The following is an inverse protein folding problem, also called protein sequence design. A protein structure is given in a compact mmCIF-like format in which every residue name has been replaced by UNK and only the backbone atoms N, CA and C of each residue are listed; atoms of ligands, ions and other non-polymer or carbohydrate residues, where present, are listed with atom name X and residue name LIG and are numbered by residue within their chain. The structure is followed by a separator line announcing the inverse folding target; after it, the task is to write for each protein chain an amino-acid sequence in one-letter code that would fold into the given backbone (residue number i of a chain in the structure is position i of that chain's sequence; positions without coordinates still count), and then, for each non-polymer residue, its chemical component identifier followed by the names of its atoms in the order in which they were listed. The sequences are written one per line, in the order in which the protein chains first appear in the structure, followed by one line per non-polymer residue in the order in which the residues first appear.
data_IF_402789192329
#
_entry.id   IF_402789192329
#
_cell.length_a   1.000
_cell.length_b   1.000
_cell.length_c   1.000
_cell.angle_alpha   90.00
_cell.angle_beta   90.00
_cell.angle_gamma   90.00
#
_symmetry.space_group_name_H-M   'P 1'
#
loop_
_entity.id
_entity.type
_entity.pdbx_description
1 polymer ?
#
# COMPACT_ATOMS: atom_id res chain seq x y z
N UNK A 1 33.60 -33.46 52.14
CA UNK A 1 33.81 -31.84 51.50
C UNK A 1 33.26 -32.47 50.28
N UNK A 2 31.83 -31.87 50.60
CA UNK A 2 30.67 -32.13 49.35
C UNK A 2 30.73 -30.52 48.35
N UNK A 3 30.75 -30.68 47.31
CA UNK A 3 30.53 -29.82 46.26
C UNK A 3 29.17 -29.72 45.88
N UNK A 4 28.06 -29.36 46.15
CA UNK A 4 26.57 -29.02 45.88
C UNK A 4 26.80 -28.57 44.66
N UNK A 5 26.32 -29.17 43.57
CA UNK A 5 25.57 -28.64 42.64
C UNK A 5 24.64 -27.37 42.62
N UNK A 6 24.93 -26.12 42.12
CA UNK A 6 23.96 -25.45 42.55
C UNK A 6 23.29 -25.04 41.21
N UNK A 7 22.51 -26.18 40.67
CA UNK A 7 21.70 -26.47 39.46
C UNK A 7 20.64 -24.72 40.00
N UNK A 8 20.97 -24.16 38.82
CA UNK A 8 19.87 -23.14 38.62
C UNK A 8 19.22 -23.15 38.10
N UNK A 9 17.74 -23.32 38.37
CA UNK A 9 16.18 -24.10 37.16
C UNK A 9 16.04 -22.52 36.87
N UNK A 10 16.27 -22.86 35.32
CA UNK A 10 16.23 -21.66 34.36
C UNK A 10 14.70 -22.37 34.23
N UNK A 11 13.66 -22.07 34.70
CA UNK A 11 12.50 -21.99 34.51
C UNK A 11 12.22 -21.28 33.16
N UNK A 12 13.01 -22.42 32.10
CA UNK A 12 12.39 -21.98 30.12
C UNK A 12 10.72 -22.26 30.38
N UNK A 13 10.09 -20.97 30.86
CA UNK A 13 8.96 -20.92 30.30
C UNK A 13 8.89 -20.89 28.88
N UNK A 14 8.90 -22.01 28.67
CA UNK A 14 8.09 -22.58 27.25
C UNK A 14 6.86 -22.12 27.06
N UNK A 15 7.07 -20.23 27.03
CA UNK A 15 5.40 -19.97 26.91
C UNK A 15 4.85 -20.53 25.54
N UNK A 16 3.83 -21.38 25.85
CA UNK A 16 2.99 -22.25 24.80
C UNK A 16 3.04 -21.31 23.70
N UNK A 17 3.45 -21.27 22.51
CA UNK A 17 3.42 -20.98 21.23
C UNK A 17 2.05 -21.51 20.67
N UNK A 18 0.65 -21.63 21.11
CA UNK A 18 -0.61 -22.21 20.85
C UNK A 18 -1.72 -20.87 21.44
N UNK A 19 -1.89 -19.86 21.16
CA UNK A 19 -2.59 -18.68 21.27
C UNK A 19 -2.15 -17.71 20.59
N UNK A 20 -3.34 -17.62 19.88
CA UNK A 20 -3.51 -16.09 19.61
C UNK A 20 -2.47 -15.98 17.76
N UNK A 21 -2.68 -17.02 16.55
CA UNK A 21 -2.86 -16.45 15.54
C UNK A 21 -4.61 -15.70 14.94
N UNK A 22 -4.58 -14.39 15.92
CA UNK A 22 -5.09 -13.42 15.61
C UNK A 22 -4.76 -12.89 14.45
N UNK A 23 -5.30 -12.43 13.73
CA UNK A 23 -5.04 -11.54 12.36
C UNK A 23 -4.74 -10.34 12.73
N UNK A 24 -3.44 -10.25 13.40
CA UNK A 24 -2.80 -9.00 13.63
C UNK A 24 -2.96 -8.14 12.12
N UNK A 25 -3.83 -7.09 12.49
CA UNK A 25 -4.55 -6.04 11.49
C UNK A 25 -3.69 -6.31 10.00
N UNK A 26 -4.61 -7.56 9.24
CA UNK A 26 -4.27 -7.66 8.02
C UNK A 26 -4.30 -6.23 7.28
N UNK A 27 -2.90 -6.30 6.61
CA UNK A 27 -2.66 -4.88 5.40
C UNK A 27 -2.46 -5.18 4.12
N UNK A 28 -3.78 -5.10 3.26
CA UNK A 28 -3.19 -5.17 1.70
C UNK A 28 -2.13 -3.84 1.68
N UNK A 29 -1.01 -4.69 0.93
CA UNK A 29 -0.23 -3.68 0.36
C UNK A 29 0.14 -4.07 -0.92
N UNK A 30 -0.44 -3.02 -1.79
CA UNK A 30 -0.24 -3.43 -3.81
C UNK A 30 0.77 -2.22 -3.90
N UNK A 31 1.77 -3.24 -5.01
CA UNK A 31 2.89 -2.26 -4.98
C UNK A 31 2.40 -1.83 -6.44
N UNK A 32 2.77 -0.89 -7.00
CA UNK A 32 2.63 0.11 -8.30
C UNK A 32 4.04 0.42 -9.20
N UNK A 33 3.97 -0.54 -10.15
CA UNK A 33 5.73 0.07 -10.13
C UNK A 33 5.97 0.86 -10.95
N UNK A 34 4.88 1.71 -11.91
CA UNK A 34 5.63 2.48 -13.10
C UNK A 34 3.98 3.96 -13.29
N UNK A 35 4.56 4.74 -12.61
CA UNK A 35 3.45 6.15 -12.40
C UNK A 35 4.45 6.63 -13.01
N UNK A 36 3.96 8.13 -13.75
CA UNK A 36 4.68 9.09 -14.44
C UNK A 36 4.02 11.00 -13.73
N UNK A 37 4.50 11.73 -13.71
CA UNK A 37 3.99 12.73 -13.51
C UNK A 37 3.70 14.22 -14.55
N UNK A 38 3.23 13.46 -15.61
CA UNK A 38 2.78 13.60 -17.27
C UNK A 38 1.24 12.93 -16.73
N UNK A 39 0.34 14.45 -16.73
CA UNK A 39 -1.06 14.95 -16.65
C UNK A 39 -1.59 13.79 -17.95
N UNK A 40 -1.05 13.66 -18.84
CA UNK A 40 -2.07 13.13 -20.21
C UNK A 40 -2.15 11.69 -19.60
N UNK A 41 -1.27 10.81 -19.22
CA UNK A 41 -1.31 9.49 -19.13
C UNK A 41 -1.86 9.27 -17.65
N UNK A 42 -3.20 9.32 -17.23
CA UNK A 42 -3.95 8.91 -16.28
C UNK A 42 -3.90 7.94 -15.66
N UNK A 43 -3.79 7.44 -14.32
CA UNK A 43 -3.73 5.60 -14.05
C UNK A 43 -5.16 6.29 -12.79
N UNK A 44 -6.05 5.05 -12.84
CA UNK A 44 -7.44 5.18 -12.30
C UNK A 44 -7.11 3.67 -11.51
N UNK A 45 -7.11 3.90 -10.45
CA UNK A 45 -7.33 2.40 -9.32
C UNK A 45 -8.10 2.40 -8.52
N UNK A 46 -9.27 1.66 -8.71
CA UNK A 46 -10.40 1.51 -8.06
C UNK A 46 -9.98 0.09 -7.16
N UNK A 47 -10.46 0.71 -5.81
CA UNK A 47 -9.99 -0.08 -4.64
C UNK A 47 -12.14 -0.60 -4.15
N UNK A 48 -11.97 -1.86 -4.00
CA UNK A 48 -13.63 -2.50 -3.38
C UNK A 48 -12.60 -2.57 -1.76
N UNK A 49 -13.66 -2.20 -0.98
CA UNK A 49 -13.38 -2.55 0.83
C UNK A 49 -14.25 -4.06 0.80
N UNK A 50 -14.02 -5.00 0.82
CA UNK A 50 -15.17 -6.09 0.84
C UNK A 50 -15.60 -6.43 2.40
N UNK A 51 -14.25 -5.97 3.28
CA UNK A 51 -14.34 -6.51 4.95
C UNK A 51 -16.06 -5.62 5.34
N UNK A 52 -15.86 -5.80 6.79
CA UNK A 52 -16.66 -5.30 7.26
C UNK A 52 -16.64 -4.08 8.13
N UNK A 53 -15.50 -3.36 8.08
CA UNK A 53 -14.91 -2.25 8.17
C UNK A 53 -14.47 -1.86 7.54
N UNK A 54 -13.66 0.13 8.02
CA UNK A 54 -13.58 1.06 7.38
C UNK A 54 -12.27 0.53 7.00
N UNK A 55 -11.20 0.62 6.46
CA UNK A 55 -9.74 1.03 5.89
C UNK A 55 -9.07 2.02 5.31
N UNK A 56 -8.34 2.47 6.11
CA UNK A 56 -7.63 3.82 5.66
C UNK A 56 -6.76 3.84 4.50
N UNK A 57 -6.68 3.51 3.39
CA UNK A 57 -5.88 3.91 2.56
C UNK A 57 -4.78 5.17 2.68
N UNK A 58 -3.30 4.35 1.88
CA UNK A 58 -1.94 5.37 2.70
C UNK A 58 -1.22 4.82 1.41
N UNK A 59 -0.66 6.32 0.80
CA UNK A 59 0.27 5.89 -0.47
C UNK A 59 1.79 6.33 0.16
N UNK A 60 2.85 5.28 -0.06
CA UNK A 60 3.74 5.80 0.04
C UNK A 60 4.37 5.69 -1.64
N UNK A 61 5.11 7.29 -2.14
CA UNK A 61 5.16 7.22 -3.01
C UNK A 61 6.58 7.68 -2.99
N UNK A 62 7.53 6.49 -4.23
CA UNK A 62 9.23 6.63 -4.50
C UNK A 62 9.36 7.50 -5.69
N UNK A 63 10.21 8.38 -5.74
CA UNK A 63 10.09 8.56 -6.74
C UNK A 63 11.76 8.69 -7.40
N UNK A 64 12.06 8.12 -8.64
CA UNK A 64 13.60 7.96 -9.21
C UNK A 64 14.37 8.97 -9.14
N UNK A 65 15.00 9.93 -8.11
CA UNK A 65 15.87 11.50 -8.28
C UNK A 65 17.30 10.46 -8.57
N UNK A 66 17.77 11.20 -9.06
CA UNK A 66 19.35 10.91 -9.46
C UNK A 66 20.37 10.77 -8.36
N UNK A 67 19.92 10.84 -6.90
CA UNK A 67 20.87 11.23 -5.82
C UNK A 67 20.45 10.75 -4.49
N UNK A 68 19.13 10.75 -4.62
CA UNK A 68 18.68 10.03 -3.41
C UNK A 68 16.80 10.05 -3.39
N UNK A 69 16.48 9.00 -3.65
CA UNK A 69 15.10 8.46 -3.83
C UNK A 69 14.14 9.10 -2.35
N UNK A 70 13.63 9.83 -2.24
CA UNK A 70 12.65 10.25 -1.25
C UNK A 70 11.48 9.61 -1.37
N UNK A 71 10.80 9.49 -0.18
CA UNK A 71 10.31 8.34 0.36
C UNK A 71 9.27 9.12 0.87
N UNK A 72 7.94 9.60 0.43
CA UNK A 72 6.40 9.95 1.21
C UNK A 72 5.54 9.53 1.53
N UNK A 73 5.30 9.56 2.66
CA UNK A 73 3.17 8.51 2.66
C UNK A 73 2.89 9.88 2.77
N UNK A 74 1.49 9.33 2.15
CA UNK A 74 0.21 10.48 1.50
C UNK A 74 -0.82 9.49 2.78
N UNK A 75 -1.75 9.80 3.79
CA UNK A 75 -3.09 9.41 3.88
C UNK A 75 -3.86 10.20 2.99
N UNK A 76 -4.89 8.99 2.76
CA UNK A 76 -5.92 9.26 1.08
C UNK A 76 -7.30 8.72 2.05
N UNK A 77 -8.20 9.25 1.72
CA UNK A 77 -9.42 9.08 2.64
C UNK A 77 -10.30 7.73 2.59
N UNK A 78 -10.96 7.75 3.88
CA UNK A 78 -11.62 6.57 4.34
C UNK A 78 -12.26 5.01 3.47
N UNK A 79 -12.14 4.66 2.94
CA UNK A 79 -13.41 3.45 2.72
C UNK A 79 -13.91 2.82 3.23
N UNK A 80 -15.55 3.35 3.11
CA UNK A 80 -16.05 2.46 4.31
C UNK A 80 -16.10 0.93 3.70
N UNK A 81 -16.59 0.22 4.90
CA UNK A 81 -17.20 -1.13 4.39
C UNK A 81 -18.20 -1.41 3.59
N UNK A 82 -18.09 -2.35 2.80
CA UNK A 82 -18.65 -2.76 1.41
C UNK A 82 -18.79 -1.91 0.63
N UNK A 83 -17.87 -0.83 0.17
CA UNK A 83 -17.79 0.60 -0.87
C UNK A 83 -16.79 -0.21 -1.70
N UNK A 84 -16.79 0.78 -2.59
CA UNK A 84 -15.33 0.95 -3.30
C UNK A 84 -15.02 2.82 -3.73
N UNK A 85 -13.86 2.73 -3.74
CA UNK A 85 -13.13 4.05 -4.15
C UNK A 85 -11.89 4.20 -5.45
N UNK A 86 -12.04 5.01 -6.31
CA UNK A 86 -11.48 6.09 -7.38
C UNK A 86 -10.44 6.10 -6.94
N UNK A 87 -9.24 6.01 -6.89
CA UNK A 87 -8.04 6.62 -6.43
C UNK A 87 -7.35 6.97 -8.28
N UNK A 88 -6.78 7.99 -8.54
CA UNK A 88 -6.65 8.69 -9.61
C UNK A 88 -4.98 9.26 -8.87
N UNK A 89 -4.58 8.68 -9.93
CA UNK A 89 -3.02 9.17 -10.65
C UNK A 89 -2.76 9.99 -11.40
N UNK A 90 -3.00 11.33 -11.30
CA UNK A 90 -2.54 12.19 -12.41
C UNK A 90 -1.53 13.61 -12.16
N UNK A 91 -0.67 13.31 -13.01
CA UNK A 91 0.52 14.02 -12.72
C UNK A 91 1.17 13.93 -11.62
N UNK A 92 1.68 15.19 -10.43
CA UNK A 92 1.88 14.94 -9.04
C UNK A 92 0.94 14.99 -8.46
N UNK A 93 -0.46 14.34 -8.51
CA UNK A 93 -1.67 14.83 -7.82
C UNK A 93 -2.08 12.90 -7.29
N UNK A 94 -2.57 13.24 -6.68
CA UNK A 94 -3.58 11.96 -6.21
C UNK A 94 -5.20 12.46 -5.65
N UNK A 95 -6.23 12.14 -6.55
CA UNK A 95 -7.70 12.39 -6.16
C UNK A 95 -8.34 11.64 -5.84
N UNK A 96 -9.09 11.75 -4.58
CA UNK A 96 -9.90 10.78 -4.97
C UNK A 96 -11.31 10.93 -4.45
N UNK A 97 -12.38 11.31 -5.59
CA UNK A 97 -13.59 12.00 -5.72
C UNK A 97 -13.43 13.25 -6.15
N UNK A 98 -13.48 14.56 -5.26
CA UNK A 98 -13.07 15.99 -4.80
C UNK A 98 -12.05 15.86 -3.87
N UNK A 99 -11.78 15.25 -3.61
CA UNK A 99 -10.33 15.69 -2.64
C UNK A 99 -9.10 15.29 -3.72
N UNK A 100 -7.94 16.42 -3.60
CA UNK A 100 -6.67 16.64 -4.34
C UNK A 100 -5.77 16.10 -3.41
N UNK A 101 -4.78 15.04 -3.25
CA UNK A 101 -3.48 14.87 -2.22
C UNK A 101 -1.87 15.72 -3.37
N UNK A 102 -1.78 16.77 -3.27
CA UNK A 102 -0.39 16.68 -3.51
C UNK A 102 1.05 15.55 -3.47
N UNK A 103 1.34 15.12 -3.97
CA UNK A 103 2.23 14.23 -3.97
C UNK A 103 4.02 14.99 -4.07
N UNK A 104 3.95 16.34 -4.43
CA UNK A 104 5.03 16.97 -5.33
C UNK A 104 6.36 17.27 -3.95
N UNK A 105 6.15 16.92 -2.87
CA UNK A 105 7.32 16.43 -1.85
C UNK A 105 8.16 15.43 -2.18
N UNK A 106 7.30 14.22 -2.89
CA UNK A 106 7.93 13.27 -3.34
C UNK A 106 9.57 13.67 -4.20
N UNK A 107 9.23 14.82 -4.94
CA UNK A 107 9.98 15.03 -5.78
C UNK A 107 10.76 15.97 -5.42
N UNK A 108 12.46 15.40 -5.51
CA UNK A 108 13.43 16.57 -5.44
C UNK A 108 13.60 17.54 -6.52
N UNK A 109 13.03 18.64 -6.39
CA UNK A 109 13.30 19.65 -7.70
C UNK A 109 11.98 20.19 -8.29
N UNK A 110 12.20 21.02 -9.22
CA UNK A 110 11.17 21.45 -10.49
C UNK A 110 10.68 20.22 -11.15
N UNK A 111 9.22 19.50 -10.98
CA UNK A 111 8.65 18.78 -12.14
C UNK A 111 8.50 19.70 -13.35
N UNK A 112 9.64 19.87 -13.95
CA UNK A 112 8.88 20.11 -15.52
C UNK A 112 9.45 19.60 -16.29
N UNK A 113 9.73 18.32 -16.40
CA UNK A 113 10.22 17.07 -16.83
C UNK A 113 9.02 15.93 -16.65
N UNK A 114 8.97 15.00 -17.28
CA UNK A 114 8.22 13.82 -17.00
C UNK A 114 9.17 12.83 -16.48
N UNK A 115 8.51 12.79 -14.92
CA UNK A 115 9.29 11.91 -13.59
C UNK A 115 8.74 10.68 -13.80
N UNK A 116 9.60 9.92 -13.65
CA UNK A 116 8.79 7.99 -13.54
C UNK A 116 8.40 7.85 -12.02
N UNK A 117 7.63 7.68 -11.48
CA UNK A 117 7.57 7.03 -9.68
C UNK A 117 6.75 6.02 -9.77
N UNK A 118 7.82 4.81 -8.60
CA UNK A 118 6.53 3.83 -7.69
C UNK A 118 5.82 4.34 -6.79
N UNK A 119 4.74 3.29 -6.65
CA UNK A 119 3.79 3.30 -5.50
C UNK A 119 3.73 2.61 -3.96
N UNK A 120 3.53 2.05 -3.29
CA UNK A 120 3.15 1.43 -2.65
C UNK A 120 1.56 2.04 -1.94
N UNK A 121 0.71 1.53 -2.38
CA UNK A 121 -0.21 1.91 -1.41
C UNK A 121 -1.35 0.68 -0.70
N UNK A 122 -1.22 1.08 0.74
CA UNK A 122 -1.23 0.23 2.01
C UNK A 122 -2.46 0.15 2.50
N UNK A 123 -3.78 -0.18 2.66
CA UNK A 123 -4.81 -0.08 2.98
C UNK A 123 -4.50 -0.96 5.26
N UNK A 124 -4.37 0.25 5.42
CA UNK A 124 -4.89 -0.06 6.63
C UNK A 124 -5.99 -0.48 7.48
N UNK A 125 -6.01 -1.54 8.20
CA UNK A 125 -7.50 -1.77 8.86
C UNK A 125 -7.63 -3.30 8.79
N UNK A 126 -8.91 -4.46 8.87
CA UNK A 126 -8.95 -5.37 8.60
C UNK A 126 -9.59 -5.96 7.36
N UNK A 127 -8.26 -5.58 6.94
CA UNK A 127 -8.10 -5.83 5.25
C UNK A 127 -7.20 -6.41 4.66
N UNK A 128 -7.31 -8.22 3.79
CA UNK A 128 -6.11 -8.52 3.23
C UNK A 128 -6.46 -8.75 1.71
N UNK A 129 -5.08 -9.06 1.05
CA UNK A 129 -5.44 -9.11 -0.57
C UNK A 129 -7.15 -9.76 -0.91
N UNK A 130 -7.56 -10.60 -0.06
CA UNK A 130 -8.91 -11.33 -0.60
C UNK A 130 -9.74 -10.57 -0.32
N UNK A 131 -9.53 -9.55 0.39
CA UNK A 131 -10.85 -8.66 1.44
C UNK A 131 -10.46 -7.58 0.48
N UNK A 132 -9.46 -6.78 0.03
CA UNK A 132 -9.37 -5.79 -0.65
C UNK A 132 -9.05 -5.88 -2.10
N UNK A 133 -9.92 -5.68 -2.38
CA UNK A 133 -9.49 -6.35 -4.32
C UNK A 133 -9.49 -4.38 -4.80
N UNK A 134 -8.40 -4.55 -6.01
CA UNK A 134 -8.25 -3.43 -6.47
C UNK A 134 -7.77 -4.19 -8.07
N UNK A 135 -8.31 -3.05 -8.66
CA UNK A 135 -8.30 -3.05 -10.72
C UNK A 135 -7.48 -1.66 -11.22
N UNK A 136 -6.87 -1.53 -11.95
CA UNK A 136 -5.85 -0.24 -12.30
C UNK A 136 -6.23 -0.12 -14.08
N UNK A 137 -6.32 0.77 -14.45
CA UNK A 137 -6.70 1.16 -15.69
C UNK A 137 -5.90 2.42 -16.10
N UNK A 138 -5.31 2.48 -17.21
CA UNK A 138 -5.24 3.71 -17.94
C UNK A 138 -5.24 4.55 -19.14
N UNK A 139 -5.19 5.59 -19.10
CA UNK A 139 -5.70 6.45 -20.12
C UNK A 139 -6.69 7.25 -20.19
N UNK A 140 -6.80 8.14 -21.13
CA UNK A 140 -7.94 9.10 -21.17
C UNK A 140 -9.02 8.50 -22.22
N UNK A 141 -8.76 7.09 -23.15
CA UNK A 141 -9.65 6.80 -24.03
C UNK A 141 -10.38 5.90 -23.49
N UNK A 142 -12.12 5.59 -23.83
CA UNK A 142 -12.04 4.65 -23.84
C UNK A 142 -13.22 3.75 -25.03
N UNK A 143 -12.25 2.27 -24.50
CA UNK A 143 -11.83 1.67 -23.09
C UNK A 143 -10.78 2.12 -22.68
N UNK A 144 -10.68 2.41 -21.82
CA UNK A 144 -9.27 2.29 -20.94
C UNK A 144 -8.09 1.04 -21.11
N UNK A 145 -6.99 1.34 -20.82
CA UNK A 145 -5.96 0.27 -20.80
C UNK A 145 -6.17 -0.28 -19.85
N UNK A 146 -5.97 -1.98 -19.42
CA UNK A 146 -5.82 -2.66 -17.79
C UNK A 146 -4.44 -2.25 -17.76
N UNK A 147 -3.89 -1.92 -16.74
CA UNK A 147 -2.80 -1.91 -15.84
C UNK A 147 -2.44 -2.99 -15.66
N UNK A 148 -1.33 -4.24 -15.97
CA UNK A 148 -0.55 -5.52 -15.43
C UNK A 148 0.07 -5.34 -14.56
N UNK A 149 0.42 -6.05 -13.84
CA UNK A 149 2.50 -5.81 -13.26
C UNK A 149 2.15 -5.75 -11.79
N UNK A 150 0.89 -5.09 -11.25
CA UNK A 150 0.80 -4.67 -9.86
C UNK A 150 0.59 -5.90 -8.68
N UNK A 151 1.08 -6.24 -7.75
CA UNK A 151 0.75 -7.22 -7.05
C UNK A 151 0.47 -6.76 -5.91
N UNK A 152 -0.52 -7.44 -5.16
CA UNK A 152 -1.03 -7.45 -3.23
C UNK A 152 -0.14 -8.34 -2.44
N UNK A 153 0.53 -8.08 -1.40
CA UNK A 153 0.86 -8.69 -0.29
C UNK A 153 0.29 -8.29 0.77
N UNK A 154 0.13 -9.54 2.16
CA UNK A 154 -0.34 -8.85 3.27
C UNK A 154 0.25 -9.63 4.18
N UNK A 155 1.59 -10.29 3.76
CA UNK A 155 2.09 -10.75 5.29
C UNK A 155 2.15 -12.66 4.56
N UNK A 156 1.33 -13.09 3.88
CA UNK A 156 0.67 -14.49 3.84
C UNK A 156 0.53 -14.75 2.12
N UNK A 157 -0.43 -13.77 2.14
CA UNK A 157 -0.76 -14.09 0.36
C UNK A 157 -0.50 -13.16 -0.68
N UNK A 158 -0.02 -13.61 -1.85
CA UNK A 158 1.02 -12.84 -2.71
C UNK A 158 -0.01 -13.09 -4.03
N UNK A 159 -1.10 -12.24 -4.56
CA UNK A 159 -2.00 -11.94 -6.10
C UNK A 159 -0.59 -11.33 -6.69
N UNK A 160 -0.55 -11.53 -8.26
CA UNK A 160 -0.17 -10.28 -9.28
C UNK A 160 -1.49 -10.37 -10.05
N UNK A 161 -1.73 -8.86 -10.69
CA UNK A 161 -2.61 -8.50 -11.44
C UNK A 161 -1.70 -8.53 -12.60
#
# INVERSE_FOLDING_TARGET
MENKYSMKIVALVVLMMFGFCGNLWATAYYYLPYFHTNAGNVIYCVASNTTNGTVTPTITVTAASNASPTSNTYTLSDIAAKTSQMITFSGTSVLEGTSVTSILGAFSGSVTDTISYGGTLAFIGSGDCSTIIMSCFQGNTTPKRNVTGYNCYDGTNHFAY
#
